data_IF_327025840870
#
_entry.id   IF_327025840870
#
_cell.length_a   1.000
_cell.length_b   1.000
_cell.length_c   1.000
_cell.angle_alpha   90.00
_cell.angle_beta   90.00
_cell.angle_gamma   90.00
#
_symmetry.space_group_name_H-M   'P 1'
#
loop_
_entity.id
_entity.type
_entity.pdbx_description
1 polymer ?
#
# COMPACT_ATOMS: atom_id res chain seq x y z
N UNK A 1 -21.96 22.78 13.73
CA UNK A 1 -21.61 23.01 12.99
C UNK A 1 -19.90 22.65 12.82
N UNK A 2 -19.35 22.04 12.01
CA UNK A 2 -18.32 21.40 11.67
C UNK A 2 -17.59 22.48 12.20
N UNK A 3 -16.05 22.60 13.20
CA UNK A 3 -15.65 23.58 13.20
C UNK A 3 -13.91 22.64 13.28
N UNK A 4 -12.86 23.70 12.82
CA UNK A 4 -11.45 22.71 12.89
C UNK A 4 -11.17 23.74 13.93
N UNK A 5 -10.41 23.20 15.19
CA UNK A 5 -9.55 23.99 16.29
C UNK A 5 -8.01 23.52 16.42
N UNK A 6 -7.62 24.51 15.73
CA UNK A 6 -5.86 24.48 15.57
C UNK A 6 -5.07 25.44 17.15
N UNK A 7 -4.28 24.21 17.53
CA UNK A 7 -3.79 24.76 18.91
C UNK A 7 -2.16 24.52 18.83
N UNK A 8 -1.57 25.71 18.75
CA UNK A 8 0.09 25.77 19.11
C UNK A 8 0.74 25.03 20.99
N UNK A 9 1.42 24.80 20.46
CA UNK A 9 2.16 24.19 21.86
C UNK A 9 3.34 24.04 22.23
N UNK A 10 4.65 24.48 22.50
CA UNK A 10 5.70 23.84 22.60
C UNK A 10 6.06 22.15 23.08
N UNK A 11 7.31 21.43 22.76
CA UNK A 11 7.55 20.38 23.19
C UNK A 11 7.39 20.06 25.05
N UNK A 12 7.02 19.14 25.73
CA UNK A 12 6.91 19.22 27.13
C UNK A 12 5.75 19.82 28.03
N UNK A 13 4.82 20.71 27.47
CA UNK A 13 3.92 21.66 27.99
C UNK A 13 2.42 20.13 28.52
N UNK A 14 2.44 19.19 27.79
CA UNK A 14 1.83 18.17 28.03
C UNK A 14 0.49 18.27 27.21
N UNK A 15 0.50 18.63 26.02
CA UNK A 15 -0.29 18.37 24.81
C UNK A 15 -0.93 17.25 24.96
N UNK A 16 -0.40 15.98 24.91
CA UNK A 16 -0.88 14.50 24.63
C UNK A 16 -2.23 14.21 26.15
N UNK A 17 -1.78 14.84 27.20
CA UNK A 17 -2.94 14.81 28.12
C UNK A 17 -4.04 16.08 28.15
N UNK A 18 -3.78 16.89 27.35
CA UNK A 18 -4.74 17.68 26.96
C UNK A 18 -5.89 17.56 25.75
N UNK A 19 -5.24 17.25 24.84
CA UNK A 19 -6.19 17.05 23.98
C UNK A 19 -7.05 15.39 24.15
N UNK A 20 -6.31 14.57 25.15
CA UNK A 20 -6.80 13.35 25.21
C UNK A 20 -7.71 13.37 26.37
N UNK A 21 -7.51 14.11 27.42
CA UNK A 21 -8.78 14.64 28.30
C UNK A 21 -10.23 15.31 27.25
N UNK A 22 -9.36 16.57 26.94
CA UNK A 22 -11.16 16.87 25.68
C UNK A 22 -11.37 16.31 24.89
N UNK A 23 -10.84 15.40 24.27
CA UNK A 23 -11.52 14.83 22.98
C UNK A 23 -11.85 13.34 23.38
N UNK A 24 -11.79 12.65 24.57
CA UNK A 24 -12.62 11.95 25.24
C UNK A 24 -13.79 12.42 25.54
N UNK A 25 -13.91 13.14 26.64
CA UNK A 25 -15.17 14.05 26.59
C UNK A 25 -16.11 14.51 26.08
N UNK A 26 -15.36 15.08 25.17
CA UNK A 26 -16.18 15.57 23.75
C UNK A 26 -16.65 14.35 22.90
N UNK A 27 -16.16 13.40 22.47
CA UNK A 27 -16.71 11.99 21.47
C UNK A 27 -17.53 11.61 22.86
N UNK A 28 -17.81 11.34 24.12
CA UNK A 28 -18.32 10.41 24.95
C UNK A 28 -19.93 11.24 25.17
N UNK A 29 -19.51 12.70 25.46
CA UNK A 29 -20.89 13.96 25.40
C UNK A 29 -21.54 13.32 24.14
N UNK A 30 -21.26 13.22 22.85
CA UNK A 30 -21.76 13.13 21.51
C UNK A 30 -22.17 11.42 20.62
N UNK A 31 -22.10 10.86 21.54
CA UNK A 31 -21.83 9.38 21.21
C UNK A 31 -20.66 9.05 20.14
N UNK A 32 -19.82 9.76 19.70
CA UNK A 32 -19.20 9.57 18.81
C UNK A 32 -17.79 8.97 19.72
N UNK A 33 -16.85 8.09 18.26
CA UNK A 33 -15.56 7.94 18.58
C UNK A 33 -14.82 8.99 18.25
N UNK A 34 -13.61 8.45 19.00
CA UNK A 34 -12.57 9.34 19.11
C UNK A 34 -11.18 8.80 18.07
N UNK A 35 -10.62 9.62 17.38
CA UNK A 35 -9.46 8.74 16.41
C UNK A 35 -8.65 10.18 16.65
N UNK A 36 -7.87 9.07 16.98
CA UNK A 36 -6.29 10.42 17.24
C UNK A 36 -4.95 9.59 16.45
N UNK A 37 -4.78 10.84 15.74
CA UNK A 37 -3.66 10.61 14.34
C UNK A 37 -2.53 11.16 14.86
N UNK A 38 -1.70 10.55 14.94
CA UNK A 38 0.28 11.00 15.43
C UNK A 38 0.95 11.04 14.30
N UNK A 39 2.13 11.40 14.31
CA UNK A 39 3.41 11.52 12.82
C UNK A 39 3.94 10.43 12.67
N UNK A 40 4.50 9.13 14.16
CA UNK A 40 5.34 8.39 14.03
C UNK A 40 4.75 6.87 14.56
N UNK A 41 5.46 6.01 14.38
CA UNK A 41 4.95 4.76 15.25
C UNK A 41 5.33 4.95 17.23
N UNK A 42 6.58 5.65 16.84
CA UNK A 42 6.81 5.70 18.56
C UNK A 42 5.85 6.70 19.29
N UNK A 43 5.51 7.94 18.54
CA UNK A 43 4.05 8.35 19.36
C UNK A 43 3.03 7.46 19.49
N UNK A 44 2.81 7.04 18.59
CA UNK A 44 1.53 6.00 18.50
C UNK A 44 1.40 5.08 19.76
N UNK A 45 2.78 4.57 19.72
CA UNK A 45 3.39 3.35 20.89
C UNK A 45 2.95 4.18 22.49
N UNK A 46 3.59 5.07 22.37
CA UNK A 46 3.01 6.16 23.78
C UNK A 46 2.11 6.48 24.10
N UNK A 47 1.54 6.56 23.23
CA UNK A 47 0.01 7.18 23.42
C UNK A 47 -0.81 5.60 23.90
N UNK A 48 -0.44 4.77 23.48
CA UNK A 48 -1.32 3.24 23.84
C UNK A 48 -1.28 3.07 25.38
N UNK A 49 0.47 3.05 25.29
CA UNK A 49 0.85 2.08 26.16
C UNK A 49 1.43 3.24 27.69
N UNK A 50 1.28 4.28 27.88
CA UNK A 50 1.46 5.42 28.62
C UNK A 50 0.40 6.52 28.79
N UNK A 51 0.11 7.39 28.02
CA UNK A 51 -0.34 8.29 27.85
C UNK A 51 -1.78 8.41 28.13
N UNK A 52 -2.54 7.23 27.24
CA UNK A 52 -3.94 6.84 27.59
C UNK A 52 -4.49 6.35 28.84
N UNK A 53 -3.72 5.18 29.20
CA UNK A 53 -3.82 4.44 30.80
C UNK A 53 -3.82 4.99 31.36
N UNK A 54 -2.84 6.57 31.45
CA UNK A 54 -2.59 7.39 32.59
C UNK A 54 -3.63 7.86 32.52
N UNK A 55 -4.43 8.90 31.56
CA UNK A 55 -5.70 9.38 31.49
C UNK A 55 -6.40 8.73 31.67
N UNK A 56 -6.65 7.84 31.39
CA UNK A 56 -8.32 7.02 31.86
C UNK A 56 -8.03 6.67 33.32
N UNK A 57 -6.79 6.26 33.85
CA UNK A 57 -6.67 5.97 35.24
C UNK A 57 -6.84 6.59 36.42
N UNK A 58 -6.69 8.22 35.62
CA UNK A 58 -6.84 9.40 37.09
C UNK A 58 -7.89 10.39 36.43
N UNK A 59 -8.63 10.15 35.25
CA UNK A 59 -9.49 11.27 35.27
C UNK A 59 -10.67 10.64 35.42
N UNK A 60 -11.11 9.41 35.74
CA UNK A 60 -12.53 9.10 36.12
C UNK A 60 -13.47 8.37 34.52
N UNK A 61 -12.58 8.65 33.50
CA UNK A 61 -13.40 8.43 31.83
C UNK A 61 -13.09 7.18 31.84
N UNK A 62 -14.10 6.45 31.73
CA UNK A 62 -14.20 4.77 31.19
C UNK A 62 -14.01 4.97 29.83
N UNK A 63 -13.64 4.36 28.83
CA UNK A 63 -13.15 4.13 27.77
C UNK A 63 -12.17 2.94 27.58
N UNK A 64 -12.77 2.43 26.47
CA UNK A 64 -11.70 1.14 25.47
C UNK A 64 -11.03 1.97 24.28
N UNK A 65 -9.93 1.11 24.26
CA UNK A 65 -9.31 2.16 22.76
C UNK A 65 -8.53 0.80 22.34
N UNK A 66 -7.40 1.13 20.93
CA UNK A 66 -7.04 0.11 19.99
C UNK A 66 -6.33 0.99 19.61
N UNK A 67 -5.52 0.23 18.45
CA UNK A 67 -4.44 0.74 17.78
C UNK A 67 -4.77 0.33 16.51
N UNK A 68 -4.66 1.26 15.87
CA UNK A 68 -4.81 1.12 14.32
C UNK A 68 -3.31 0.95 13.32
N UNK A 69 -3.32 0.15 12.53
CA UNK A 69 -2.13 -0.31 12.02
C UNK A 69 -2.36 -1.02 10.59
N UNK A 70 -1.96 -0.36 9.40
CA UNK A 70 -2.37 -0.97 7.94
C UNK A 70 -1.73 -2.66 8.03
N UNK A 71 -2.03 -2.72 7.28
CA UNK A 71 -2.68 -4.31 6.60
C UNK A 71 -1.23 -5.04 6.47
N UNK A 72 0.12 -4.32 6.00
CA UNK A 72 1.17 -4.73 6.08
C UNK A 72 2.01 -4.74 6.88
N UNK A 73 1.48 -4.33 8.15
CA UNK A 73 2.20 -4.48 9.75
C UNK A 73 2.05 -5.49 10.35
N UNK A 74 1.01 -7.06 9.59
CA UNK A 74 0.26 -7.78 10.55
C UNK A 74 0.88 -9.03 8.99
N UNK A 75 1.12 -10.29 9.75
CA UNK A 75 1.16 -11.44 8.91
C UNK A 75 -0.41 -11.84 8.21
N UNK A 76 -0.02 -12.24 6.96
CA UNK A 76 -0.90 -12.88 6.01
C UNK A 76 -0.34 -14.41 6.28
N UNK A 77 -1.22 -15.26 7.40
CA UNK A 77 -1.28 -16.77 7.55
C UNK A 77 -1.42 -17.92 6.20
N UNK A 78 -2.30 -16.74 5.13
CA UNK A 78 -2.25 -17.86 3.90
C UNK A 78 -0.94 -17.50 3.33
N UNK A 79 -0.37 -16.70 3.49
CA UNK A 79 1.08 -16.72 2.53
C UNK A 79 2.28 -17.29 3.47
N UNK A 80 1.83 -17.31 4.71
CA UNK A 80 3.08 -17.62 5.19
C UNK A 80 2.70 -19.89 5.54
N UNK A 81 2.05 -20.02 5.55
CA UNK A 81 1.56 -21.54 4.69
C UNK A 81 1.78 -22.36 4.24
N UNK A 82 1.58 -21.28 2.37
CA UNK A 82 2.44 -21.35 1.48
C UNK A 82 3.83 -21.54 1.16
N UNK A 83 4.70 -20.55 1.92
CA UNK A 83 5.97 -20.85 2.07
C UNK A 83 6.49 -21.92 2.86
N UNK A 84 5.93 -22.87 3.93
CA UNK A 84 6.18 -23.49 4.87
C UNK A 84 5.99 -24.90 4.82
N UNK A 85 4.61 -24.78 3.49
CA UNK A 85 4.41 -26.32 3.06
C UNK A 85 4.70 -26.32 1.62
N UNK A 86 5.73 -25.83 1.32
CA UNK A 86 6.27 -26.13 -0.14
C UNK A 86 8.36 -26.59 0.43
N UNK A 87 8.03 -25.70 1.47
CA UNK A 87 9.87 -26.55 2.23
C UNK A 87 9.56 -28.06 2.97
N UNK A 88 8.64 -28.51 2.97
CA UNK A 88 8.52 -29.57 3.52
C UNK A 88 8.13 -30.71 2.64
N UNK A 89 7.93 -30.42 1.48
CA UNK A 89 7.61 -31.60 0.21
C UNK A 89 8.76 -31.46 -0.35
N UNK A 90 10.23 -31.44 0.01
CA UNK A 90 11.71 -31.32 -0.81
C UNK A 90 11.41 -31.79 -2.42
N UNK A 91 10.83 -31.86 -3.18
CA UNK A 91 10.28 -31.59 -4.46
C UNK A 91 10.22 -30.66 -5.62
N UNK A 92 11.22 -30.67 -6.09
CA UNK A 92 12.17 -29.74 -7.34
C UNK A 92 11.01 -29.71 -8.82
N UNK A 93 9.32 -29.55 -8.90
CA UNK A 93 8.78 -29.78 -9.78
C UNK A 93 7.82 -29.05 -10.66
N UNK A 94 7.69 -28.22 -9.72
CA UNK A 94 6.95 -27.02 -10.22
C UNK A 94 7.07 -25.46 -10.09
N UNK A 95 7.52 -24.21 -11.04
CA UNK A 95 7.95 -23.09 -10.64
C UNK A 95 6.83 -22.47 -9.47
N UNK A 96 7.65 -22.48 -8.44
CA UNK A 96 6.76 -21.71 -7.15
C UNK A 96 5.83 -21.16 -8.09
N UNK A 97 5.03 -20.83 -7.77
CA UNK A 97 3.78 -19.36 -8.30
C UNK A 97 4.65 -18.20 -7.73
N UNK A 98 4.60 -18.47 -6.68
CA UNK A 98 5.19 -16.96 -5.39
C UNK A 98 6.88 -16.85 -6.00
N UNK A 99 7.46 -17.29 -7.05
CA UNK A 99 8.80 -16.61 -7.53
C UNK A 99 8.83 -15.47 -8.29
N UNK A 100 7.45 -15.50 -8.70
CA UNK A 100 6.53 -14.37 -9.00
C UNK A 100 7.25 -12.63 -7.69
N UNK A 101 6.72 -13.17 -6.85
CA UNK A 101 7.08 -12.51 -5.89
C UNK A 101 8.98 -11.99 -5.09
N UNK A 102 9.36 -13.28 -5.48
CA UNK A 102 10.92 -13.83 -5.48
C UNK A 102 11.92 -13.22 -6.85
N UNK A 103 12.41 -11.90 -6.34
CA UNK A 103 13.60 -11.75 -7.20
C UNK A 103 15.00 -12.35 -7.18
N UNK A 104 14.63 -13.43 -6.44
CA UNK A 104 15.51 -14.25 -6.14
C UNK A 104 15.25 -15.32 -5.00
N UNK A 105 16.03 -16.58 -5.09
CA UNK A 105 15.86 -17.32 -4.54
C UNK A 105 16.18 -17.53 -3.12
N UNK A 106 15.35 -18.00 -1.91
CA UNK A 106 15.54 -17.69 -0.42
C UNK A 106 16.57 -18.34 0.35
N UNK A 107 17.22 -17.32 0.75
CA UNK A 107 18.78 -17.87 2.13
C UNK A 107 18.32 -19.04 2.95
N UNK A 108 19.05 -19.98 3.16
CA UNK A 108 18.74 -20.68 4.36
C UNK A 108 18.01 -20.18 5.66
N UNK A 109 18.91 -18.80 5.91
CA UNK A 109 18.45 -18.36 6.92
C UNK A 109 17.17 -17.56 6.75
N UNK A 110 16.70 -17.48 5.57
CA UNK A 110 15.61 -16.95 5.53
C UNK A 110 13.91 -17.71 5.48
N UNK A 111 14.02 -18.66 4.87
CA UNK A 111 13.45 -19.95 5.43
C UNK A 111 13.71 -20.73 6.90
N UNK A 112 14.54 -20.64 7.44
CA UNK A 112 14.93 -21.19 9.33
C UNK A 112 13.77 -19.24 9.68
N UNK A 113 13.79 -18.16 9.55
CA UNK A 113 13.21 -17.63 10.11
C UNK A 113 11.86 -17.55 9.82
N UNK A 114 11.23 -17.85 8.24
CA UNK A 114 10.22 -18.16 8.13
C UNK A 114 9.21 -19.60 9.08
N UNK A 115 10.21 -20.73 9.30
CA UNK A 115 9.45 -21.57 10.56
C UNK A 115 9.31 -20.74 11.48
N UNK A 116 10.80 -20.20 12.03
CA UNK A 116 10.13 -19.56 13.31
C UNK A 116 9.03 -18.79 13.64
N UNK A 117 8.62 -17.92 12.41
CA UNK A 117 7.87 -17.26 12.67
C UNK A 117 6.32 -18.03 12.42
N UNK A 118 5.98 -19.23 11.62
CA UNK A 118 5.43 -19.69 11.41
C UNK A 118 4.83 -20.77 12.86
N UNK A 119 6.18 -21.21 13.60
CA UNK A 119 5.78 -21.90 14.75
C UNK A 119 5.29 -21.16 16.21
N UNK A 120 6.04 -19.98 15.61
CA UNK A 120 5.14 -18.94 16.97
C UNK A 120 3.95 -18.42 16.41
N UNK A 121 3.38 -18.58 15.67
CA UNK A 121 2.19 -17.88 14.78
C UNK A 121 1.43 -18.96 15.26
N UNK A 122 1.60 -20.70 15.04
CA UNK A 122 0.86 -21.66 15.18
C UNK A 122 0.18 -21.92 16.42
N UNK A 123 1.84 -21.62 17.42
CA UNK A 123 1.32 -22.22 18.76
C UNK A 123 1.07 -20.81 20.13
N UNK A 124 0.32 -19.52 19.03
CA UNK A 124 -0.19 -18.24 19.44
C UNK A 124 0.97 -18.12 20.50
N UNK A 125 2.06 -17.96 20.19
CA UNK A 125 3.49 -17.46 20.87
C UNK A 125 3.73 -15.91 20.44
N UNK A 126 2.87 -15.62 19.28
CA UNK A 126 2.89 -14.25 18.85
C UNK A 126 1.97 -13.83 18.05
N UNK A 127 0.91 -12.86 17.69
CA UNK A 127 0.17 -12.43 17.33
C UNK A 127 -0.06 -12.24 16.21
N UNK A 128 1.23 -11.98 15.18
CA UNK A 128 1.04 -11.73 14.32
C UNK A 128 1.24 -10.52 13.32
N UNK A 129 1.42 -9.68 14.65
CA UNK A 129 1.79 -8.01 14.50
C UNK A 129 3.67 -8.03 14.42
N UNK A 130 4.11 -7.66 13.47
CA UNK A 130 5.54 -7.59 12.75
C UNK A 130 6.12 -6.87 14.13
N UNK A 131 5.67 -5.39 15.29
CA UNK A 131 6.64 -4.85 15.94
C UNK A 131 6.42 -4.86 16.84
N UNK A 132 5.77 -6.76 17.15
CA UNK A 132 5.77 -7.21 18.26
C UNK A 132 6.08 -8.67 18.19
N UNK A 133 6.98 -9.17 17.18
CA UNK A 133 7.76 -10.07 16.71
C UNK A 133 9.30 -10.01 17.62
N UNK A 134 9.73 -10.98 18.02
CA UNK A 134 10.61 -11.09 18.65
C UNK A 134 12.34 -10.51 18.10
N UNK A 135 12.46 -11.46 17.03
CA UNK A 135 13.34 -10.50 16.48
C UNK A 135 13.42 -9.78 15.36
N UNK A 136 14.14 -9.16 14.48
CA UNK A 136 14.08 -8.54 13.42
C UNK A 136 13.77 -8.80 12.00
N UNK A 137 12.74 -8.87 11.45
CA UNK A 137 12.31 -9.09 10.66
C UNK A 137 12.54 -8.10 8.83
N UNK A 138 13.57 -8.17 8.24
CA UNK A 138 14.16 -7.81 7.08
C UNK A 138 12.53 -7.20 5.91
N UNK A 139 12.57 -6.06 5.67
CA UNK A 139 11.80 -5.63 5.16
C UNK A 139 11.20 -6.88 3.40
N UNK A 140 12.26 -6.96 3.14
CA UNK A 140 12.24 -8.13 1.70
C UNK A 140 11.71 -9.10 2.32
N UNK A 141 12.13 -10.38 3.46
CA UNK A 141 11.55 -11.32 3.79
C UNK A 141 10.00 -10.93 4.28
N UNK A 142 9.14 -9.80 4.72
CA UNK A 142 8.28 -9.54 5.33
C UNK A 142 7.10 -9.56 4.79
N UNK A 143 7.54 -8.91 3.07
CA UNK A 143 6.86 -8.61 2.65
C UNK A 143 6.31 -9.77 1.42
N UNK A 144 6.91 -10.91 1.84
CA UNK A 144 6.47 -12.43 1.41
C UNK A 144 5.43 -12.82 2.34
N UNK A 145 5.27 -12.19 3.43
CA UNK A 145 4.38 -13.36 4.63
C UNK A 145 3.49 -11.94 4.79
N UNK A 146 3.63 -10.83 4.30
CA UNK A 146 2.62 -9.93 4.88
C UNK A 146 1.21 -9.39 2.94
N UNK A 147 0.29 -9.44 3.03
CA UNK A 147 -0.52 -8.89 1.98
C UNK A 147 -1.08 -7.74 1.93
N UNK A 148 -1.30 -7.09 0.57
CA UNK A 148 -1.90 -5.56 0.26
C UNK A 148 -3.29 -6.15 0.28
N UNK A 149 -4.26 -4.54 -0.29
CA UNK A 149 -5.84 -5.16 -0.63
C UNK A 149 -6.35 -5.89 -1.73
N UNK A 150 -4.79 -5.77 -2.57
CA UNK A 150 -5.40 -6.10 -3.58
C UNK A 150 -5.44 -7.79 -3.74
N UNK A 151 -3.50 -8.41 -3.12
CA UNK A 151 -3.53 -10.18 -2.95
C UNK A 151 -4.63 -10.25 -1.70
N UNK A 152 -4.75 -9.65 -1.13
CA UNK A 152 -5.97 -10.44 0.25
C UNK A 152 -7.31 -11.29 -0.77
N UNK A 153 -7.53 -12.11 -0.33
CA UNK A 153 -8.81 -13.09 -0.62
C UNK A 153 -9.94 -12.43 0.01
N UNK A 154 -9.95 -11.95 1.08
CA UNK A 154 -11.02 -11.14 2.07
C UNK A 154 -11.96 -12.51 2.76
N UNK A 155 -13.09 -12.26 1.89
CA UNK A 155 -14.19 -12.85 2.70
C UNK A 155 -13.60 -14.53 2.29
N UNK A 156 -13.25 -14.64 1.39
CA UNK A 156 -12.65 -16.08 0.20
C UNK A 156 -11.39 -16.85 1.19
N UNK A 157 -11.03 -16.15 2.28
CA UNK A 157 -9.65 -16.14 2.62
C UNK A 157 -9.96 -17.82 3.36
N UNK A 158 -9.35 -18.71 3.55
CA UNK A 158 -9.34 -19.88 4.52
C UNK A 158 -8.90 -19.45 5.75
N UNK A 159 -8.02 -18.49 6.32
CA UNK A 159 -7.21 -17.96 6.95
C UNK A 159 -7.89 -17.49 7.78
N UNK A 160 -8.94 -16.56 7.62
CA UNK A 160 -9.64 -15.64 7.98
C UNK A 160 -9.74 -15.47 9.37
N UNK A 161 -10.43 -16.01 9.48
CA UNK A 161 -10.93 -16.32 11.29
C UNK A 161 -9.39 -16.01 12.20
N UNK A 162 -8.43 -16.56 12.09
CA UNK A 162 -7.17 -16.42 12.56
C UNK A 162 -6.04 -15.03 11.99
N UNK A 163 -6.76 -14.43 11.03
CA UNK A 163 -6.34 -13.73 10.42
C UNK A 163 -5.53 -12.32 11.53
N UNK A 164 -4.24 -12.06 11.45
CA UNK A 164 -4.12 -11.06 12.62
C UNK A 164 -4.89 -9.35 12.07
N UNK A 165 -4.69 -9.01 10.92
CA UNK A 165 -5.30 -7.74 10.24
C UNK A 165 -6.69 -8.11 10.45
N UNK A 166 -7.67 -8.91 10.39
CA UNK A 166 -9.36 -8.95 10.89
C UNK A 166 -9.39 -9.10 12.05
N UNK A 167 -8.64 -9.77 12.96
CA UNK A 167 -8.76 -9.62 14.31
C UNK A 167 -8.32 -8.32 14.95
N UNK A 168 -7.62 -7.72 14.33
CA UNK A 168 -7.11 -6.14 15.04
C UNK A 168 -8.30 -5.20 14.56
N UNK A 169 -9.19 -5.55 13.06
CA UNK A 169 -9.68 -4.67 12.52
C UNK A 169 -11.30 -4.54 12.95
N UNK A 170 -11.68 -6.02 13.40
CA UNK A 170 -13.03 -5.71 13.99
C UNK A 170 -12.65 -5.55 15.23
N UNK A 171 -11.33 -5.02 15.90
CA UNK A 171 -11.30 -4.82 17.49
C UNK A 171 -11.43 -3.10 17.25
N UNK A 172 -11.19 -1.90 15.93
CA UNK A 172 -11.42 -0.99 15.85
C UNK A 172 -13.30 -0.79 16.02
N UNK A 173 -14.03 -1.75 15.58
CA UNK A 173 -15.17 -1.06 15.81
C UNK A 173 -15.73 -1.61 17.44
N UNK A 174 -15.19 -2.04 18.03
CA UNK A 174 -15.89 -2.22 19.56
C UNK A 174 -15.30 -0.70 20.57
N UNK A 175 -14.36 -0.47 20.37
CA UNK A 175 -13.82 0.81 21.02
C UNK A 175 -13.78 1.84 20.89
N UNK A 176 -14.10 2.73 21.99
CA UNK A 176 -14.47 3.87 22.11
C UNK A 176 -12.87 5.14 21.08
N UNK A 177 -12.05 4.37 21.08
CA UNK A 177 -10.71 5.50 21.06
C UNK A 177 -10.30 4.80 19.76
N UNK A 178 -9.95 4.96 18.78
CA UNK A 178 -8.91 4.63 18.41
C UNK A 178 -7.56 5.45 17.76
N UNK A 179 -6.18 4.77 18.07
CA UNK A 179 -4.89 5.38 17.82
C UNK A 179 -4.21 4.78 16.52
N UNK A 180 -4.34 6.02 15.80
CA UNK A 180 -3.71 6.04 14.17
C UNK A 180 -2.28 6.49 13.78
N UNK A 181 -1.50 6.39 12.43
CA UNK A 181 -1.03 7.14 12.56
C UNK A 181 -1.35 8.25 10.89
N UNK A 182 -1.22 9.52 10.69
CA UNK A 182 -1.36 10.28 9.66
C UNK A 182 -1.33 9.60 8.16
N UNK A 183 -0.19 8.35 7.97
CA UNK A 183 -0.61 7.44 6.90
C UNK A 183 -1.91 7.15 6.50
N UNK A 184 -2.10 6.15 7.77
CA UNK A 184 -3.31 5.64 7.71
C UNK A 184 -4.58 6.22 7.91
N UNK A 185 -4.72 7.46 8.34
CA UNK A 185 -5.34 8.87 8.50
C UNK A 185 -5.83 8.61 6.81
N UNK A 186 -4.38 9.07 6.29
CA UNK A 186 -4.71 9.43 4.82
C UNK A 186 -5.19 8.86 3.93
N UNK A 187 -4.63 7.60 4.11
CA UNK A 187 -4.99 6.52 3.11
C UNK A 187 -6.71 6.00 3.64
N UNK A 188 -7.37 6.26 4.50
CA UNK A 188 -9.03 5.70 4.54
C UNK A 188 -9.62 7.48 3.99
N UNK A 189 -8.98 8.13 4.31
CA UNK A 189 -9.46 9.31 3.67
C UNK A 189 -9.26 9.72 1.90
N UNK A 190 -8.37 8.69 1.44
CA UNK A 190 -8.84 8.71 0.03
C UNK A 190 -9.49 7.66 -0.88
N UNK A 191 -10.26 7.10 0.29
CA UNK A 191 -10.82 6.17 0.33
C UNK A 191 -12.15 6.47 0.11
N UNK A 192 -12.23 7.53 0.69
CA UNK A 192 -13.65 8.17 0.65
C UNK A 192 -13.80 8.42 2.82
N UNK A 193 -12.82 7.73 3.46
CA UNK A 193 -13.32 7.65 4.79
C UNK A 193 -14.56 6.28 5.24
N UNK A 194 -14.02 6.15 6.28
CA UNK A 194 -14.55 5.53 7.31
C UNK A 194 -14.12 3.56 6.73
N UNK A 195 -13.77 3.71 5.76
CA UNK A 195 -13.07 2.29 5.39
C UNK A 195 -12.20 1.49 5.83
N UNK A 196 -11.25 2.11 6.61
CA UNK A 196 -10.36 1.83 7.30
C UNK A 196 -10.36 1.84 9.16
N UNK A 197 -10.90 3.67 8.83
CA UNK A 197 -11.26 3.94 10.31
C UNK A 197 -12.74 4.11 10.43
N UNK A 198 -13.11 4.73 11.90
CA UNK A 198 -14.54 4.70 11.88
C UNK A 198 -15.31 6.04 11.01
N UNK A 199 -16.51 5.88 10.51
CA UNK A 199 -17.01 6.56 9.40
C UNK A 199 -17.05 8.33 9.82
N UNK A 200 -16.80 9.15 9.40
CA UNK A 200 -15.88 10.23 10.00
C UNK A 200 -17.16 10.84 9.97
N UNK A 201 -18.63 11.00 9.89
CA UNK A 201 -19.93 11.73 10.43
C UNK A 201 -20.07 10.94 11.87
N UNK A 202 -19.07 10.03 12.36
CA UNK A 202 -19.49 9.45 13.93
C UNK A 202 -18.24 9.87 14.57
N UNK A 203 -16.92 10.69 14.19
CA UNK A 203 -15.84 10.63 14.72
C UNK A 203 -15.60 12.05 15.22
N UNK A 204 -15.15 11.98 15.71
CA UNK A 204 -13.82 13.13 16.19
C UNK A 204 -12.51 13.06 16.09
N UNK A 205 -11.62 13.76 15.42
CA UNK A 205 -10.44 13.75 14.89
C UNK A 205 -9.66 14.56 15.79
N UNK A 206 -8.41 14.28 16.89
CA UNK A 206 -7.41 15.13 17.24
C UNK A 206 -6.01 14.42 16.17
N UNK A 207 -5.36 15.50 15.61
CA UNK A 207 -4.75 15.37 14.74
C UNK A 207 -3.03 16.05 15.77
N UNK A 208 -2.25 15.01 16.15
CA UNK A 208 -1.36 15.45 17.02
C UNK A 208 0.03 15.63 15.88
N UNK A 209 0.82 16.16 16.05
CA UNK A 209 1.83 16.31 15.02
C UNK A 209 1.51 17.09 13.82
N UNK A 210 0.40 18.18 13.95
CA UNK A 210 -0.15 18.07 12.49
C UNK A 210 0.31 18.85 11.55
N UNK A 211 1.67 19.66 11.63
CA UNK A 211 2.47 19.98 10.91
C UNK A 211 2.77 19.25 9.90
N UNK A 212 3.07 17.63 10.15
CA UNK A 212 3.62 17.04 9.39
C UNK A 212 2.65 16.30 8.36
N UNK A 213 1.34 16.63 8.55
CA UNK A 213 0.21 16.17 7.81
C UNK A 213 0.44 16.64 6.43
N UNK A 214 0.77 17.85 5.93
CA UNK A 214 0.87 18.40 4.76
C UNK A 214 1.56 17.48 4.02
N UNK A 215 3.06 17.46 4.38
CA UNK A 215 3.79 16.66 3.70
C UNK A 215 3.38 15.24 3.82
N UNK A 216 3.48 14.47 4.61
CA UNK A 216 2.60 13.37 4.41
C UNK A 216 1.52 12.78 3.46
N UNK A 217 0.46 13.71 3.64
CA UNK A 217 -0.62 13.99 2.30
C UNK A 217 0.11 14.13 0.68
N UNK A 218 0.79 14.97 0.72
CA UNK A 218 1.70 15.61 -0.61
C UNK A 218 2.33 13.70 -0.98
N UNK A 219 3.05 12.88 -0.18
CA UNK A 219 3.71 11.62 -0.63
C UNK A 219 2.59 10.81 -0.66
N UNK A 220 1.65 10.83 -0.33
CA UNK A 220 0.47 9.66 0.07
C UNK A 220 -0.19 9.85 -1.30
N UNK A 221 -0.35 11.24 -2.27
CA UNK A 221 -0.87 11.30 -3.24
C UNK A 221 0.47 11.79 -4.39
N UNK A 222 1.75 11.25 -3.74
CA UNK A 222 2.64 11.15 -5.00
C UNK A 222 2.67 9.61 -5.48
N UNK A 223 2.74 9.59 -6.65
CA UNK A 223 3.25 8.29 -7.37
C UNK A 223 4.74 8.42 -8.39
N UNK A 224 4.53 6.87 -8.27
CA UNK A 224 6.26 6.60 -8.81
C UNK A 224 6.24 5.12 -9.29
N UNK A 225 7.10 4.94 -10.99
CA UNK A 225 7.00 3.92 -10.80
C UNK A 225 8.58 3.26 -11.07
N UNK A 226 9.10 2.19 -11.68
CA UNK A 226 10.54 2.33 -11.74
C UNK A 226 10.26 1.88 -13.27
N UNK A 227 11.26 1.71 -14.62
CA UNK A 227 10.58 1.62 -15.95
C UNK A 227 11.40 0.20 -16.41
N UNK A 228 12.85 -0.11 -16.08
CA UNK A 228 13.00 -1.35 -16.05
C UNK A 228 12.05 -2.30 -15.28
N UNK A 229 11.96 -2.44 -13.89
CA UNK A 229 10.93 -3.34 -12.96
C UNK A 229 9.92 -3.06 -13.09
N UNK A 230 9.02 -2.09 -14.35
CA UNK A 230 8.01 -2.32 -14.65
C UNK A 230 7.80 -3.22 -15.86
N UNK A 231 8.74 -3.17 -17.02
CA UNK A 231 8.81 -3.96 -17.84
C UNK A 231 8.96 -5.34 -17.79
N UNK A 232 10.13 -5.59 -16.45
CA UNK A 232 10.09 -6.96 -15.88
C UNK A 232 8.71 -7.93 -15.40
N UNK A 233 7.67 -7.07 -14.70
CA UNK A 233 6.45 -7.47 -14.29
C UNK A 233 5.78 -7.58 -15.41
N UNK A 234 5.77 -6.44 -16.30
CA UNK A 234 5.05 -6.74 -17.44
C UNK A 234 4.75 -8.45 -18.18
N UNK A 235 6.38 -8.68 -18.21
CA UNK A 235 6.83 -10.18 -19.25
C UNK A 235 6.24 -11.24 -18.12
N UNK A 236 6.07 -10.79 -17.02
CA UNK A 236 5.65 -12.24 -16.49
C UNK A 236 4.07 -12.21 -16.13
N UNK A 237 2.98 -11.26 -16.79
CA UNK A 237 2.00 -11.29 -16.45
C UNK A 237 1.02 -11.92 -17.27
N UNK A 238 1.72 -12.48 -18.30
CA UNK A 238 1.27 -13.23 -19.46
C UNK A 238 1.10 -14.98 -19.05
N UNK A 239 1.51 -15.09 -18.90
CA UNK A 239 1.39 -16.61 -17.66
C UNK A 239 0.03 -16.62 -16.60
N UNK A 240 -0.09 -15.26 -15.70
CA UNK A 240 -0.61 -15.61 -14.83
C UNK A 240 -2.03 -15.55 -15.65
N UNK A 241 -2.13 -14.51 -15.93
CA UNK A 241 -3.35 -14.19 -17.27
C UNK A 241 -3.98 -15.54 -18.29
N UNK A 242 -3.03 -15.85 -18.21
CA UNK A 242 -3.15 -17.14 -19.87
C UNK A 242 -3.61 -18.34 -18.85
N UNK A 243 -3.22 -18.75 -17.28
CA UNK A 243 -3.88 -19.67 -16.54
C UNK A 243 -5.41 -19.01 -15.77
N UNK A 244 -5.51 -17.63 -15.57
CA UNK A 244 -6.72 -17.26 -15.35
C UNK A 244 -8.19 -17.64 -16.44
N UNK A 245 -7.56 -17.50 -18.17
CA UNK A 245 -8.36 -17.27 -18.93
C UNK A 245 -8.96 -18.65 -18.90
N UNK A 246 -8.06 -19.71 -18.40
CA UNK A 246 -8.51 -21.41 -18.58
C UNK A 246 -9.92 -21.41 -17.55
N UNK A 247 -9.81 -20.75 -16.49
CA UNK A 247 -10.66 -20.62 -15.38
C UNK A 247 -12.05 -19.96 -15.81
N UNK A 248 -12.20 -18.47 -15.84
CA UNK A 248 -12.92 -17.43 -15.83
C UNK A 248 -14.00 -18.07 -17.64
N UNK A 249 -15.00 -17.59 -17.55
CA UNK A 249 -15.78 -17.81 -18.60
C UNK A 249 -16.13 -16.77 -19.23
N UNK A 250 -15.73 -15.34 -19.49
CA UNK A 250 -15.30 -14.06 -19.91
C UNK A 250 -14.19 -14.24 -20.75
N UNK A 251 -13.32 -14.76 -21.53
CA UNK A 251 -12.02 -14.77 -21.68
C UNK A 251 -11.59 -13.85 -22.48
N UNK A 252 -12.13 -12.74 -23.32
CA UNK A 252 -12.00 -11.75 -23.90
C UNK A 252 -11.36 -10.71 -22.76
N UNK A 253 -11.39 -10.73 -21.83
CA UNK A 253 -11.16 -10.05 -20.19
C UNK A 253 -9.55 -10.08 -20.67
N UNK A 254 -8.79 -11.36 -20.43
CA UNK A 254 -7.58 -11.97 -20.56
C UNK A 254 -7.01 -11.38 -21.85
N UNK A 255 -7.69 -11.46 -23.03
CA UNK A 255 -6.87 -10.85 -24.05
C UNK A 255 -6.74 -9.40 -23.75
N UNK A 256 -7.83 -8.95 -23.61
CA UNK A 256 -7.76 -7.48 -23.00
C UNK A 256 -6.94 -6.68 -22.48
N UNK A 257 -6.42 -7.66 -21.32
CA UNK A 257 -5.57 -6.97 -20.52
C UNK A 257 -4.35 -7.50 -21.07
N UNK A 258 -3.79 -8.56 -21.72
CA UNK A 258 -2.76 -8.97 -22.73
C UNK A 258 -2.38 -7.57 -23.56
N UNK A 259 -3.38 -7.31 -24.35
CA UNK A 259 -3.37 -6.41 -25.07
C UNK A 259 -3.00 -4.97 -24.27
N UNK A 260 -2.87 -4.44 -23.34
CA UNK A 260 -2.99 -3.31 -22.92
C UNK A 260 -1.52 -3.63 -22.08
N UNK A 261 -1.23 -4.44 -21.83
CA UNK A 261 -0.18 -5.01 -21.31
C UNK A 261 1.24 -4.53 -22.12
N UNK A 262 1.04 -5.55 -23.58
CA UNK A 262 1.90 -5.07 -24.82
C UNK A 262 2.00 -3.06 -24.85
N UNK A 263 0.64 -3.03 -24.88
CA UNK A 263 0.85 -0.87 -24.91
C UNK A 263 1.99 -0.55 -23.50
N UNK A 264 1.65 -1.03 -22.84
CA UNK A 264 2.35 -0.21 -21.39
C UNK A 264 4.40 -0.79 -21.50
N UNK A 265 4.40 -2.00 -22.04
CA UNK A 265 5.81 -2.63 -22.10
C UNK A 265 6.49 -1.87 -23.76
N UNK A 266 5.73 -1.51 -25.16
CA UNK A 266 6.12 -1.07 -25.71
C UNK A 266 5.99 0.68 -25.53
N UNK A 267 5.42 1.70 -25.16
CA UNK A 267 5.58 2.76 -24.45
C UNK A 267 6.67 3.28 -23.00
N UNK A 268 6.52 1.93 -22.41
CA UNK A 268 8.13 2.39 -21.69
C UNK A 268 9.06 1.80 -22.32
N UNK A 269 9.18 1.30 -22.93
CA UNK A 269 10.37 0.89 -23.94
C UNK A 269 11.08 1.83 -25.00
N UNK A 270 9.71 2.84 -24.99
CA UNK A 270 9.90 3.61 -26.06
C UNK A 270 10.52 4.73 -24.96
N UNK A 271 10.48 5.22 -24.02
CA UNK A 271 10.23 6.28 -23.08
C UNK A 271 11.94 5.87 -22.66
N UNK A 272 12.52 4.61 -22.45
CA UNK A 272 14.02 4.06 -21.84
C UNK A 272 14.68 4.47 -23.22
N UNK A 273 14.26 3.83 -24.21
CA UNK A 273 14.73 4.69 -25.42
C UNK A 273 14.98 6.60 -25.48
N UNK A 274 14.34 7.09 -24.98
CA UNK A 274 14.03 8.58 -25.13
C UNK A 274 15.26 9.33 -23.78
N UNK A 275 15.14 8.15 -22.71
CA UNK A 275 15.93 8.33 -21.81
C UNK A 275 17.47 8.59 -21.45
N UNK A 276 17.61 7.22 -22.20
CA UNK A 276 18.98 6.68 -22.24
C UNK A 276 20.00 8.17 -22.93
N UNK A 277 19.89 8.81 -23.64
CA UNK A 277 21.13 9.70 -24.15
C UNK A 277 20.79 11.13 -23.39
N UNK A 278 20.26 11.01 -22.21
CA UNK A 278 19.82 12.23 -21.39
C UNK A 278 21.26 12.26 -20.69
N UNK A 279 22.24 13.02 -20.82
CA UNK A 279 23.84 13.26 -19.75
C UNK A 279 22.97 13.77 -18.42
N UNK A 280 22.15 14.37 -18.38
CA UNK A 280 21.78 15.02 -16.63
C UNK A 280 21.39 13.65 -16.23
N UNK A 281 21.05 12.87 -16.34
CA UNK A 281 20.46 11.18 -15.58
C UNK A 281 22.10 10.38 -15.77
N UNK A 282 23.25 10.24 -16.31
CA UNK A 282 24.15 9.77 -16.34
C UNK A 282 24.55 9.73 -14.42
N UNK A 283 24.94 9.17 -13.84
CA UNK A 283 25.16 8.92 -12.53
C UNK A 283 27.05 8.89 -12.35
N UNK A 284 27.11 10.25 -11.45
CA UNK A 284 28.40 10.05 -11.52
C UNK A 284 29.09 9.88 -9.61
N UNK A 285 30.16 9.79 -9.46
CA UNK A 285 30.67 9.81 -8.23
C UNK A 285 30.27 10.67 -7.06
N UNK A 286 30.04 11.91 -7.18
CA UNK A 286 29.41 13.12 -6.67
C UNK A 286 27.72 13.20 -6.72
N UNK A 287 26.75 12.36 -7.68
CA UNK A 287 25.90 12.68 -7.82
C UNK A 287 25.31 10.87 -8.30
N UNK A 288 25.55 10.02 -7.35
CA UNK A 288 25.18 8.80 -7.90
C UNK A 288 23.69 8.15 -8.54
N UNK A 289 22.52 9.81 -8.37
CA UNK A 289 21.27 9.07 -8.48
C UNK A 289 20.67 10.89 -8.97
N UNK A 290 20.98 10.84 -9.97
CA UNK A 290 20.94 11.94 -10.75
C UNK A 290 19.43 11.98 -11.02
N UNK A 291 18.88 13.62 -10.52
CA UNK A 291 17.36 13.88 -10.62
C UNK A 291 17.35 14.73 -11.92
N UNK A 292 16.37 14.64 -12.85
CA UNK A 292 15.93 15.30 -13.98
C UNK A 292 14.52 16.15 -13.61
N UNK A 293 14.83 17.42 -13.07
CA UNK A 293 13.07 17.77 -12.48
C UNK A 293 12.91 18.72 -13.81
N UNK A 294 11.34 18.04 -14.27
CA UNK A 294 10.58 18.73 -15.16
C UNK A 294 10.36 20.03 -15.38
N UNK A 295 10.66 21.24 -15.87
CA UNK A 295 10.58 22.52 -16.04
C UNK A 295 9.19 22.78 -15.88
N UNK A 296 8.64 23.43 -14.72
CA UNK A 296 6.66 23.76 -14.51
C UNK A 296 6.21 22.51 -14.39
N UNK A 297 6.87 21.43 -14.25
CA UNK A 297 5.73 20.42 -14.57
C UNK A 297 5.24 19.89 -15.86
N UNK A 298 5.77 20.85 -17.25
CA UNK A 298 5.69 20.52 -18.34
C UNK A 298 6.89 19.25 -18.73
N UNK A 299 5.61 18.28 -19.71
CA UNK A 299 6.51 17.25 -20.17
C UNK A 299 6.61 17.45 -21.72
N UNK A 300 8.28 17.04 -21.62
CA UNK A 300 9.18 17.29 -23.06
C UNK A 300 7.98 17.04 -24.21
N UNK A 301 7.95 17.88 -25.26
CA UNK A 301 7.38 17.41 -26.58
C UNK A 301 7.42 16.13 -27.05
N UNK A 302 8.70 15.62 -27.53
CA UNK A 302 9.39 14.60 -27.89
C UNK A 302 8.94 13.22 -26.91
N UNK A 303 8.23 13.76 -25.39
CA UNK A 303 7.72 12.57 -24.60
C UNK A 303 5.88 12.38 -24.48
N UNK A 304 5.87 13.68 -25.09
CA UNK A 304 4.19 13.93 -24.68
C UNK A 304 3.42 13.15 -24.99
N UNK A 305 3.59 12.19 -26.33
CA UNK A 305 2.99 11.27 -27.24
C UNK A 305 2.72 9.79 -26.29
N UNK A 306 4.67 9.60 -25.93
CA UNK A 306 4.72 8.11 -25.42
C UNK A 306 3.96 8.35 -24.27
N UNK A 307 4.34 9.58 -23.23
CA UNK A 307 3.50 9.68 -22.23
C UNK A 307 1.54 9.21 -21.85
N UNK A 308 1.38 9.92 -23.24
CA UNK A 308 -0.34 9.94 -23.48
C UNK A 308 -0.74 8.61 -23.68
N UNK A 309 -0.06 7.45 -24.25
CA UNK A 309 -0.44 6.00 -25.03
C UNK A 309 0.02 5.37 -23.55
N UNK A 310 1.14 5.91 -22.46
CA UNK A 310 1.20 4.76 -21.62
C UNK A 310 -0.13 5.19 -20.51
N UNK A 311 -0.51 6.51 -20.31
CA UNK A 311 -2.01 6.82 -19.71
C UNK A 311 -2.70 6.12 -19.85
N UNK A 312 -3.44 5.86 -21.01
CA UNK A 312 -4.28 5.29 -21.82
C UNK A 312 -4.72 3.93 -21.57
N UNK A 313 -3.20 3.03 -21.80
CA UNK A 313 -2.72 1.48 -21.90
C UNK A 313 -2.74 1.26 -20.41
N UNK A 314 -1.75 1.57 -19.42
CA UNK A 314 -2.16 1.50 -17.80
C UNK A 314 -3.36 2.00 -17.43
N UNK A 315 -4.12 2.69 -17.49
CA UNK A 315 -5.61 2.64 -17.03
C UNK A 315 -6.61 1.63 -17.65
N UNK A 316 -6.39 1.41 -19.03
CA UNK A 316 -6.68 0.13 -19.66
C UNK A 316 -6.43 -1.34 -18.72
N UNK A 317 -5.39 -1.40 -18.77
CA UNK A 317 -4.32 -2.32 -17.82
C UNK A 317 -5.02 -2.85 -16.66
N UNK A 318 -4.99 -1.88 -15.38
CA UNK A 318 -5.72 -1.53 -14.67
C UNK A 318 -7.28 -2.36 -14.90
N UNK A 319 -7.97 -1.18 -15.36
CA UNK A 319 -9.29 -1.70 -15.41
C UNK A 319 -9.37 -3.31 -15.71
N UNK A 320 -8.77 -3.71 -16.84
CA UNK A 320 -8.84 -5.54 -17.39
C UNK A 320 -8.11 -6.10 -16.12
N UNK A 321 -7.49 -6.08 -15.47
CA UNK A 321 -7.21 -6.84 -14.65
C UNK A 321 -8.00 -7.05 -13.25
N UNK A 322 -8.53 -5.82 -12.88
CA UNK A 322 -9.39 -5.96 -12.01
C UNK A 322 -10.68 -6.61 -12.35
N UNK A 323 -10.77 -6.81 -13.67
CA UNK A 323 -12.37 -7.32 -13.94
C UNK A 323 -11.92 -9.17 -14.58
N UNK A 324 -10.47 -9.08 -14.95
CA UNK A 324 -9.51 -10.73 -14.79
C UNK A 324 -9.96 -11.19 -13.26
N UNK A 325 -10.03 -10.26 -12.32
CA UNK A 325 -10.17 -10.88 -10.79
C UNK A 325 -11.23 -10.98 -10.30
N UNK A 326 -12.00 -10.26 -10.79
CA UNK A 326 -13.63 -9.83 -10.52
C UNK A 326 -14.32 -11.79 -11.12
N UNK A 327 -14.00 -11.77 -12.24
CA UNK A 327 -14.45 -13.19 -12.74
C UNK A 327 -14.25 -14.55 -12.25
N UNK A 328 -12.43 -14.26 -11.59
CA UNK A 328 -12.15 -15.12 -10.90
C UNK A 328 -12.89 -15.49 -9.43
N UNK A 329 -13.41 -14.29 -9.27
CA UNK A 329 -14.26 -14.42 -7.85
C UNK A 329 -15.80 -15.14 -8.21
N UNK A 330 -16.13 -14.85 -9.10
CA UNK A 330 -17.18 -15.48 -9.97
C UNK A 330 -17.03 -17.05 -10.08
N UNK A 331 -16.15 -17.36 -10.64
CA UNK A 331 -15.78 -18.61 -11.51
C UNK A 331 -15.30 -19.34 -9.93
N UNK A 332 -15.34 -18.96 -8.73
CA UNK A 332 -14.62 -19.87 -7.67
C UNK A 332 -16.48 -20.37 -6.86
N UNK A 333 -17.47 -19.19 -7.09
CA UNK A 333 -18.70 -19.91 -6.52
C UNK A 333 -19.42 -21.24 -7.45
N UNK A 334 -18.70 -21.12 -8.81
CA UNK A 334 -19.67 -21.92 -9.70
C UNK A 334 -18.45 -23.12 -9.93
N UNK A 335 -17.25 -23.32 -8.82
CA UNK A 335 -16.80 -24.70 -9.06
C UNK A 335 -16.02 -24.56 -7.44
N UNK A 336 -16.41 -25.81 -6.54
CA UNK A 336 -16.07 -25.89 -5.40
C UNK A 336 -14.61 -26.65 -5.50
N UNK A 337 -14.66 -27.53 -6.07
CA UNK A 337 -13.08 -28.33 -6.58
C UNK A 337 -12.52 -27.44 -6.77
N UNK A 338 -12.23 -26.60 -7.88
CA UNK A 338 -11.01 -25.80 -7.93
C UNK A 338 -10.28 -24.17 -7.54
N UNK A 339 -10.84 -24.59 -5.96
CA UNK A 339 -10.91 -23.25 -4.90
C UNK A 339 -9.50 -22.63 -4.63
N UNK A 340 -8.65 -23.78 -4.26
CA UNK A 340 -7.35 -23.54 -4.10
C UNK A 340 -6.81 -22.69 -5.61
N UNK A 341 -6.73 -23.37 -6.24
CA UNK A 341 -6.15 -22.76 -7.44
C UNK A 341 -6.62 -21.30 -7.98
N UNK A 342 -8.04 -20.70 -7.70
CA UNK A 342 -8.36 -19.76 -8.35
C UNK A 342 -7.73 -18.51 -7.03
N UNK A 343 -8.22 -19.21 -5.66
CA UNK A 343 -7.28 -18.49 -4.66
C UNK A 343 -6.05 -18.35 -4.59
N UNK A 344 -5.22 -19.09 -5.09
CA UNK A 344 -3.78 -18.67 -5.54
C UNK A 344 -3.86 -17.54 -6.85
N UNK A 345 -4.25 -17.82 -7.81
CA UNK A 345 -4.53 -17.00 -9.12
C UNK A 345 -4.94 -15.62 -8.83
N UNK A 346 -5.76 -15.64 -7.71
CA UNK A 346 -6.65 -14.00 -7.15
C UNK A 346 -5.18 -13.33 -6.73
N UNK A 347 -4.75 -13.89 -5.63
CA UNK A 347 -3.67 -13.41 -4.58
C UNK A 347 -2.63 -13.19 -6.14
N UNK A 348 -2.30 -13.73 -6.80
CA UNK A 348 -0.65 -13.35 -7.98
C UNK A 348 -1.57 -12.17 -8.60
N UNK A 349 -2.60 -12.05 -9.20
CA UNK A 349 -3.39 -10.97 -9.94
C UNK A 349 -3.18 -9.46 -8.84
N UNK A 350 -3.49 -10.07 -7.57
CA UNK A 350 -3.50 -8.91 -6.82
C UNK A 350 -2.09 -8.07 -6.81
N UNK A 351 -0.98 -8.82 -6.66
CA UNK A 351 -0.20 -8.58 -7.10
C UNK A 351 0.57 -7.72 -8.47
N UNK A 352 -0.04 -7.84 -9.62
CA UNK A 352 -0.33 -7.37 -10.82
C UNK A 352 -1.02 -5.99 -11.11
N UNK A 353 -2.12 -6.25 -10.21
CA UNK A 353 -3.19 -5.17 -10.13
C UNK A 353 -2.73 -3.95 -9.21
N UNK A 354 -1.63 -4.26 -7.74
CA UNK A 354 -0.94 -3.20 -7.20
C UNK A 354 -0.23 -2.55 -8.06
N UNK A 355 0.47 -2.71 -9.02
CA UNK A 355 1.62 -2.30 -10.11
C UNK A 355 0.98 -1.88 -11.24
N UNK A 356 0.04 -2.27 -11.20
CA UNK A 356 -0.90 -1.72 -12.65
C UNK A 356 -1.65 -0.39 -12.36
N UNK A 357 -1.96 -0.11 -10.68
CA UNK A 357 -2.83 1.16 -9.94
C UNK A 357 -1.74 2.31 -9.85
N UNK A 358 -0.28 1.25 -9.70
CA UNK A 358 1.12 2.52 -9.31
C UNK A 358 1.26 3.22 -11.05
N UNK A 359 1.87 2.31 -11.24
CA UNK A 359 1.82 2.86 -13.60
C UNK A 359 0.52 3.55 -13.58
N UNK A 360 -0.56 3.24 -13.45
CA UNK A 360 -1.52 4.03 -14.04
C UNK A 360 -2.23 5.34 -13.15
N UNK A 361 -1.71 5.59 -11.53
CA UNK A 361 -1.48 6.68 -11.14
C UNK A 361 0.05 7.62 -11.36
N UNK A 362 0.93 7.31 -11.58
CA UNK A 362 1.99 8.06 -12.33
C UNK A 362 2.02 8.69 -13.65
N UNK A 363 1.80 8.09 -14.85
CA UNK A 363 0.98 8.43 -15.83
C UNK A 363 -0.18 9.58 -15.76
N UNK A 364 -1.14 8.78 -14.97
CA UNK A 364 -2.23 10.35 -14.66
C UNK A 364 -1.82 11.55 -14.24
N UNK A 365 -0.89 11.51 -13.54
CA UNK A 365 -0.69 12.90 -12.79
C UNK A 365 0.63 13.25 -13.51
N UNK A 366 1.57 12.61 -14.89
CA UNK A 366 2.28 12.93 -15.80
C UNK A 366 1.69 13.67 -16.45
N UNK A 367 0.53 13.16 -16.78
CA UNK A 367 -0.18 13.66 -18.67
C UNK A 367 -1.29 15.09 -17.44
N UNK A 368 -1.62 14.94 -16.07
CA UNK A 368 -2.34 15.95 -15.94
C UNK A 368 -1.75 17.28 -16.02
N UNK A 369 -2.90 18.03 -16.53
CA UNK A 369 -2.75 20.11 -16.65
C UNK A 369 -3.66 20.01 -15.14
N UNK A 370 -2.96 20.79 -14.50
CA UNK A 370 -3.63 21.46 -13.44
C UNK A 370 -4.97 22.41 -13.92
N UNK A 371 -5.86 22.93 -13.21
CA UNK A 371 -6.92 24.26 -13.53
C UNK A 371 -5.87 24.90 -13.54
N UNK A 372 -6.53 26.16 -14.70
CA UNK A 372 -5.84 27.63 -14.01
C UNK A 372 -5.77 28.24 -12.60
N UNK A 373 -4.92 28.59 -12.37
CA UNK A 373 -4.66 28.81 -10.59
C UNK A 373 -4.49 28.01 -9.58
N UNK A 374 -4.57 26.65 -10.07
CA UNK A 374 -4.11 25.57 -9.05
C UNK A 374 -2.74 25.55 -8.73
N UNK A 375 -1.93 24.96 -7.90
CA UNK A 375 -0.33 24.75 -8.07
C UNK A 375 -0.57 23.44 -8.92
N UNK A 376 0.88 23.49 -9.38
CA UNK A 376 1.47 22.77 -10.38
C UNK A 376 1.73 21.36 -9.78
N UNK A 377 1.86 20.28 -10.26
CA UNK A 377 2.25 18.71 -10.29
C UNK A 377 3.66 18.90 -10.64
N UNK A 378 4.76 18.66 -9.48
CA UNK A 378 6.18 18.36 -9.73
C UNK A 378 6.07 17.25 -10.50
N UNK A 379 7.03 17.34 -11.34
CA UNK A 379 7.14 15.55 -12.30
C UNK A 379 8.74 15.99 -12.21
N UNK A 380 9.40 14.36 -12.21
CA UNK A 380 11.25 13.97 -12.57
C UNK A 380 11.28 13.24 -12.60
N UNK A 381 12.54 12.92 -13.04
CA UNK A 381 13.22 11.59 -13.58
C UNK A 381 13.85 11.21 -13.08
N UNK A 382 14.47 10.03 -12.34
CA UNK A 382 15.68 10.00 -11.15
C UNK A 382 16.25 8.26 -11.79
N UNK A 383 17.93 8.64 -11.80
CA UNK A 383 18.33 7.21 -11.75
C UNK A 383 18.37 6.66 -10.88
N UNK A 384 18.42 5.10 -10.83
CA UNK A 384 18.96 4.34 -9.92
C UNK A 384 19.66 3.28 -10.35
N UNK A 385 20.41 2.95 -9.37
CA UNK A 385 21.49 1.53 -9.93
C UNK A 385 21.25 0.76 -8.60
N UNK A 386 20.08 -0.35 -9.02
CA UNK A 386 19.79 -1.15 -8.22
C UNK A 386 21.33 -1.90 -7.91
N UNK A 387 21.30 -2.78 -7.24
CA UNK A 387 22.01 -3.89 -6.72
C UNK A 387 22.88 -5.16 -7.66
N UNK A 388 21.55 -4.89 -8.83
CA UNK A 388 22.33 -5.56 -10.16
C UNK A 388 23.09 -5.26 -10.94
N UNK A 389 23.46 -4.08 -10.54
CA UNK A 389 24.37 -3.33 -11.86
C UNK A 389 23.85 -2.50 -12.96
N UNK A 390 22.38 -2.76 -13.35
CA UNK A 390 21.70 -2.37 -14.65
C UNK A 390 21.41 -0.92 -13.50
N UNK A 391 20.98 0.25 -15.12
CA UNK A 391 20.66 1.11 -14.28
C UNK A 391 19.27 1.22 -14.76
N UNK A 392 17.90 1.87 -13.73
CA UNK A 392 17.17 2.02 -14.21
C UNK A 392 16.60 3.23 -13.85
N UNK A 393 15.31 3.74 -14.67
CA UNK A 393 14.60 5.32 -13.97
C UNK A 393 13.49 5.07 -12.99
N UNK A 394 13.73 6.03 -12.20
CA UNK A 394 12.35 6.02 -11.46
C UNK A 394 11.40 7.11 -12.34
N UNK A 395 10.45 7.23 -12.46
CA UNK A 395 9.44 8.13 -12.99
C UNK A 395 8.52 8.68 -11.72
N UNK A 396 8.25 9.63 -11.35
CA UNK A 396 7.87 9.92 -10.27
C UNK A 396 6.54 11.76 -10.61
N UNK A 397 5.98 11.53 -10.14
CA UNK A 397 5.03 12.67 -10.34
C UNK A 397 4.10 13.21 -8.90
N UNK A 398 4.22 14.41 -8.31
CA UNK A 398 3.34 14.51 -6.74
C UNK A 398 2.96 15.85 -7.53
N UNK A 399 1.76 15.96 -6.64
CA UNK A 399 0.93 17.28 -6.46
C UNK A 399 2.51 18.44 -5.31
N UNK A 400 2.51 19.26 -5.74
CA UNK A 400 3.10 20.65 -4.44
C UNK A 400 2.46 20.74 -3.31
N UNK A 401 1.01 20.79 -3.55
CA UNK A 401 -0.22 21.10 -2.60
C UNK A 401 -0.79 19.91 -2.56
N UNK A 402 -1.20 19.45 -1.07
CA UNK A 402 -2.04 18.67 -1.05
C UNK A 402 -3.49 19.06 -0.44
N UNK A 403 -4.00 20.43 -0.30
CA UNK A 403 -4.77 21.16 0.45
C UNK A 403 -6.44 21.04 -0.07
N UNK A 404 -6.37 21.28 -1.20
CA UNK A 404 -7.76 20.60 -1.95
C UNK A 404 -8.07 19.19 -2.11
N UNK A 405 -7.24 17.99 -2.06
CA UNK A 405 -7.22 16.77 -1.51
C UNK A 405 -8.21 16.48 -0.12
N UNK A 406 -6.90 17.37 0.48
CA UNK A 406 -7.50 17.24 2.38
C UNK A 406 -8.97 17.18 2.64
N UNK A 407 -9.07 19.14 1.84
CA UNK A 407 -10.42 19.20 2.15
C UNK A 407 -11.57 18.86 1.57
N UNK A 408 -11.22 17.64 0.67
CA UNK A 408 -11.89 16.90 -0.05
C UNK A 408 -12.34 15.50 0.26
N UNK A 409 -11.70 14.92 1.03
CA UNK A 409 -11.77 13.81 1.69
C UNK A 409 -11.32 13.63 3.04
N UNK A 410 -11.44 14.95 4.20
CA UNK A 410 -11.46 14.84 5.79
C UNK A 410 -12.55 15.87 6.13
#
# INVERSE_FOLDING_TARGET
>A
GESIVVVEGPTGVGKSLAYLLAGCVMAKSRGKKLVISSATIALQEQLVNRDLPFVLSHSGLEASFALAKGRGRYLCPYRLYQHTADASQGELLAPDPNMLLWNHKPEKRELEQLKRMADAFYYRRWDGDRDAFDETVEDRLWSRVTNDRHGCLKSACPNRSECPFYVARDQLDQVDIVVSNHDLLLADASMGGGVILPPPIDTFYCIDEAHQLAKKAINQFAADHQVQQALWWLDKLDATVGRAEALISRKELATQALDAATGCAQGLGELAQLLTPLAQLEPSADEPEPTWLLENGELPENMALTAANLNVSAATLLKQLTAVQDALVEARRDKNEDSGQIDQLGSELGFFIARAEALAAVWALMCATPPEGAPPIAKWITTRQPGSGRRDWQVCASPVSAAADLANNL
#
